data_IF_430070038465
#
_entry.id   IF_430070038465
#
_cell.length_a   1.000
_cell.length_b   1.000
_cell.length_c   1.000
_cell.angle_alpha   90.00
_cell.angle_beta   90.00
_cell.angle_gamma   90.00
#
_symmetry.space_group_name_H-M   'P 1'
#
loop_
_entity.id
_entity.type
_entity.pdbx_description
1 polymer ?
#
# COMPACT_ATOMS: atom_id res chain seq x y z
N UNK A 1 1.60 21.97 -22.71
CA UNK A 1 0.54 20.55 -22.82
C UNK A 1 -0.76 20.76 -23.76
N UNK A 2 -0.70 20.01 -24.45
CA UNK A 2 -1.69 19.83 -25.74
C UNK A 2 -3.06 19.60 -25.60
N UNK A 3 -3.81 20.17 -25.68
CA UNK A 3 -5.45 20.33 -25.11
C UNK A 3 -6.08 18.89 -25.68
N UNK A 4 -6.06 18.12 -26.71
CA UNK A 4 -6.46 17.46 -27.71
C UNK A 4 -6.15 15.88 -26.89
N UNK A 5 -4.65 15.92 -26.13
CA UNK A 5 -4.71 14.50 -25.86
C UNK A 5 -5.16 14.25 -24.20
N UNK A 6 -5.22 15.65 -23.50
CA UNK A 6 -5.94 15.54 -21.71
C UNK A 6 -7.27 15.19 -22.38
N UNK A 7 -7.96 16.00 -23.45
CA UNK A 7 -9.13 15.78 -23.38
C UNK A 7 -9.62 14.58 -24.32
N UNK A 8 -8.83 13.88 -24.93
CA UNK A 8 -9.22 12.60 -25.06
C UNK A 8 -9.10 11.71 -23.14
N UNK A 9 -8.22 11.61 -22.66
CA UNK A 9 -8.05 10.88 -21.85
C UNK A 9 -9.09 11.62 -20.67
N UNK A 10 -9.58 12.19 -20.48
CA UNK A 10 -10.81 12.62 -20.08
C UNK A 10 -11.66 12.24 -20.59
N UNK A 11 -12.06 11.78 -21.87
CA UNK A 11 -13.37 11.73 -22.44
C UNK A 11 -13.19 10.16 -22.14
N UNK A 12 -12.65 9.30 -21.89
CA UNK A 12 -12.45 7.97 -21.80
C UNK A 12 -13.02 8.00 -20.39
N UNK A 13 -11.87 8.21 -19.88
CA UNK A 13 -12.07 8.01 -18.35
C UNK A 13 -12.78 8.59 -17.15
N UNK A 14 -13.57 9.68 -17.61
CA UNK A 14 -14.35 10.70 -16.64
C UNK A 14 -15.46 9.76 -15.89
N UNK A 15 -16.19 9.03 -16.26
CA UNK A 15 -17.11 8.46 -15.29
C UNK A 15 -16.58 7.37 -14.43
N UNK A 16 -15.10 6.72 -14.31
CA UNK A 16 -13.93 6.44 -13.67
C UNK A 16 -13.72 7.12 -12.11
N UNK A 17 -13.40 8.72 -13.03
CA UNK A 17 -12.80 9.59 -11.90
C UNK A 17 -14.11 10.22 -11.14
N UNK A 18 -15.06 10.20 -11.66
CA UNK A 18 -16.23 11.02 -10.74
C UNK A 18 -17.00 9.89 -9.99
N UNK A 19 -16.87 8.39 -10.20
CA UNK A 19 -17.05 7.56 -9.57
C UNK A 19 -16.16 7.52 -8.47
N UNK A 20 -14.48 7.37 -8.74
CA UNK A 20 -13.74 7.80 -7.26
C UNK A 20 -13.96 8.49 -6.46
N UNK A 21 -14.35 9.94 -7.17
CA UNK A 21 -14.89 11.53 -6.12
C UNK A 21 -16.37 10.99 -5.19
N UNK A 22 -16.64 10.30 -6.40
CA UNK A 22 -17.92 10.38 -5.29
C UNK A 22 -18.00 9.35 -4.25
N UNK A 23 -17.15 8.07 -4.42
CA UNK A 23 -16.94 7.38 -3.57
C UNK A 23 -15.90 7.48 -2.50
N UNK A 24 -15.17 8.30 -2.75
CA UNK A 24 -14.55 8.93 -1.39
C UNK A 24 -15.43 9.70 -0.64
N UNK A 25 -15.78 10.56 -1.22
CA UNK A 25 -16.78 12.22 -0.30
C UNK A 25 -18.17 10.98 0.36
N UNK A 26 -18.65 9.81 -0.65
CA UNK A 26 -19.44 9.30 0.58
C UNK A 26 -19.12 8.01 1.73
N UNK A 27 -17.33 7.98 1.54
CA UNK A 27 -16.90 6.86 2.72
C UNK A 27 -16.48 8.22 3.58
N UNK A 28 -15.80 9.40 3.43
CA UNK A 28 -15.55 10.51 4.20
C UNK A 28 -16.46 10.91 5.06
N UNK A 29 -17.67 11.23 4.66
CA UNK A 29 -18.59 11.55 5.30
C UNK A 29 -19.11 10.52 6.45
N UNK A 30 -19.56 9.23 5.47
CA UNK A 30 -19.85 8.61 6.71
C UNK A 30 -18.91 8.36 7.82
N UNK A 31 -17.81 7.65 7.94
CA UNK A 31 -17.02 8.22 8.84
C UNK A 31 -16.91 9.34 9.30
N UNK A 32 -16.89 10.04 8.88
CA UNK A 32 -16.94 11.54 9.74
C UNK A 32 -18.73 11.72 10.71
N UNK A 33 -19.54 11.23 10.04
CA UNK A 33 -20.89 11.03 10.75
C UNK A 33 -20.65 9.99 12.06
N UNK A 34 -20.12 8.78 11.98
CA UNK A 34 -20.14 8.15 12.70
C UNK A 34 -19.24 8.31 14.01
N UNK A 35 -17.98 9.05 13.37
CA UNK A 35 -17.09 9.28 14.52
C UNK A 35 -17.37 9.86 15.86
N UNK A 36 -18.43 10.91 15.15
CA UNK A 36 -19.15 11.98 15.61
C UNK A 36 -20.23 10.90 16.51
N UNK A 37 -21.16 10.38 16.23
CA UNK A 37 -22.28 9.46 17.05
C UNK A 37 -21.31 8.57 17.77
N UNK A 38 -20.91 8.05 17.60
CA UNK A 38 -19.88 7.33 18.84
C UNK A 38 -19.47 8.05 19.52
N UNK A 39 -18.14 9.05 19.57
CA UNK A 39 -17.93 9.97 20.27
C UNK A 39 -19.54 10.65 21.52
N UNK A 40 -20.45 11.17 20.83
CA UNK A 40 -21.81 11.63 21.42
C UNK A 40 -22.16 10.58 22.26
N UNK A 41 -22.16 9.07 21.84
CA UNK A 41 -23.35 7.67 22.65
C UNK A 41 -22.48 7.20 23.77
N UNK A 42 -20.62 7.61 23.72
CA UNK A 42 -19.97 7.37 24.54
C UNK A 42 -19.69 8.11 25.90
N UNK A 43 -19.90 9.75 25.19
CA UNK A 43 -19.53 10.87 26.17
C UNK A 43 -20.70 10.58 26.80
N UNK A 44 -22.45 10.61 26.31
CA UNK A 44 -23.55 9.84 27.08
C UNK A 44 -23.73 9.69 27.97
N UNK A 45 -23.06 8.54 27.58
CA UNK A 45 -22.78 6.70 28.40
C UNK A 45 -22.12 6.74 30.18
N UNK A 46 -20.84 7.82 29.33
CA UNK A 46 -20.23 8.28 31.19
C UNK A 46 -20.95 9.24 31.99
N UNK A 47 -22.27 10.04 31.32
CA UNK A 47 -23.08 10.99 32.43
C UNK A 47 -23.95 10.12 32.59
N UNK A 48 -24.17 8.86 32.05
CA UNK A 48 -25.83 8.33 32.73
C UNK A 48 -25.52 7.44 33.74
N UNK A 49 -26.87 7.71 35.04
CA UNK A 49 -27.11 7.04 35.87
C UNK A 49 -26.87 5.40 35.76
N UNK A 50 -26.81 4.69 34.95
CA UNK A 50 -26.04 3.28 34.52
C UNK A 50 -24.67 3.56 34.83
N UNK A 51 -24.12 3.98 34.21
CA UNK A 51 -22.28 4.21 34.40
C UNK A 51 -22.33 4.66 35.62
N UNK A 52 -22.83 5.50 36.22
CA UNK A 52 -22.34 5.95 37.73
C UNK A 52 -22.84 4.94 38.67
N UNK A 53 -23.82 3.60 38.55
CA UNK A 53 -24.59 2.67 39.38
C UNK A 53 -23.72 1.87 39.17
N UNK A 54 -22.92 1.50 37.96
CA UNK A 54 -21.91 0.57 37.94
C UNK A 54 -20.57 0.56 38.45
N UNK A 55 -20.06 2.05 38.45
CA UNK A 55 -18.85 2.32 38.70
C UNK A 55 -18.75 2.60 40.28
N UNK A 56 -18.87 1.49 40.92
CA UNK A 56 -19.11 1.51 42.48
C UNK A 56 -17.05 1.51 42.68
N UNK A 57 -17.13 1.41 44.30
CA UNK A 57 -15.33 2.06 44.54
C UNK A 57 -14.26 0.98 44.26
N UNK A 58 -14.69 -0.46 43.58
CA UNK A 58 -13.69 -1.00 43.94
C UNK A 58 -13.26 -1.37 42.47
N UNK A 59 -14.03 -1.13 41.74
CA UNK A 59 -13.51 -0.77 40.16
C UNK A 59 -13.70 1.07 39.73
N UNK A 60 -13.96 1.54 40.74
CA UNK A 60 -14.14 2.99 39.54
C UNK A 60 -12.90 3.51 39.13
N UNK A 61 -13.62 3.77 38.10
CA UNK A 61 -12.47 4.72 36.59
C UNK A 61 -12.56 5.81 37.10
N UNK A 62 -11.16 6.35 36.97
CA UNK A 62 -10.95 7.55 37.61
C UNK A 62 -11.04 8.86 36.02
N UNK A 63 -11.07 9.96 36.34
CA UNK A 63 -11.70 10.92 35.44
C UNK A 63 -10.35 11.19 34.22
N UNK A 64 -8.82 10.42 34.94
CA UNK A 64 -8.48 10.41 33.70
C UNK A 64 -8.45 9.05 32.48
N UNK A 65 -8.86 7.96 33.40
CA UNK A 65 -9.31 6.19 32.95
C UNK A 65 -10.30 7.22 31.73
N UNK A 66 -11.13 7.75 32.03
CA UNK A 66 -12.63 8.05 31.13
C UNK A 66 -11.93 9.05 29.79
N UNK A 67 -11.12 9.94 30.27
CA UNK A 67 -10.77 10.89 29.43
C UNK A 67 -9.67 10.36 28.48
N UNK A 68 -9.13 9.22 28.65
CA UNK A 68 -8.05 8.06 27.65
C UNK A 68 -9.04 7.76 27.05
N UNK A 69 -10.15 6.63 27.71
CA UNK A 69 -11.52 6.18 26.80
C UNK A 69 -12.03 6.84 25.45
N UNK A 70 -12.58 8.09 26.05
CA UNK A 70 -13.14 9.21 24.98
C UNK A 70 -12.39 9.74 24.13
N UNK A 71 -10.90 9.49 24.33
CA UNK A 71 -9.76 10.45 23.47
C UNK A 71 -9.78 9.26 22.28
N UNK A 72 -9.86 10.27 21.03
CA UNK A 72 -9.78 9.51 19.79
C UNK A 72 -8.51 9.93 19.02
N UNK A 73 -7.69 9.16 18.65
CA UNK A 73 -6.19 9.12 17.59
C UNK A 73 -6.68 8.94 16.30
N UNK A 74 -5.70 9.02 15.74
CA UNK A 74 -5.37 9.43 14.03
C UNK A 74 -6.55 7.84 13.72
N UNK A 75 -6.21 7.05 14.30
CA UNK A 75 -7.07 5.16 13.73
C UNK A 75 -8.34 5.54 13.48
N UNK A 76 -8.94 5.90 14.64
CA UNK A 76 -10.68 6.17 14.91
C UNK A 76 -10.95 6.95 13.70
N UNK A 77 -10.00 7.14 12.81
CA UNK A 77 -10.82 8.33 11.46
C UNK A 77 -10.12 7.33 9.86
N UNK A 78 -9.95 6.25 10.01
CA UNK A 78 -9.27 5.40 9.15
C UNK A 78 -10.70 4.83 8.39
N UNK A 79 -11.50 4.99 8.51
CA UNK A 79 -12.52 4.50 7.47
C UNK A 79 -12.52 3.17 6.82
N UNK A 80 -13.04 3.49 5.62
CA UNK A 80 -12.47 2.68 4.63
C UNK A 80 -11.05 3.01 3.28
N UNK A 81 -10.31 4.43 4.38
CA UNK A 81 -9.35 4.35 3.60
C UNK A 81 -8.22 2.82 3.01
N UNK A 82 -8.21 1.86 3.60
CA UNK A 82 -7.38 0.82 3.01
C UNK A 82 -8.63 -0.37 1.62
N UNK A 83 -9.77 0.00 1.38
CA UNK A 83 -10.09 -0.33 0.15
C UNK A 83 -9.55 0.82 -0.96
N UNK A 84 -9.57 2.07 -0.46
CA UNK A 84 -9.18 2.66 -1.55
C UNK A 84 -7.56 2.84 -2.35
N UNK A 85 -6.66 1.86 -1.98
CA UNK A 85 -5.76 1.02 -2.24
C UNK A 85 -5.70 0.97 -3.17
N UNK A 86 -6.96 -0.25 -3.86
CA UNK A 86 -7.56 -0.91 -4.38
C UNK A 86 -7.84 -0.17 -5.55
N UNK A 87 -8.98 0.57 -5.44
CA UNK A 87 -9.52 1.61 -6.44
C UNK A 87 -8.44 2.35 -6.95
N UNK A 88 -7.47 2.90 -6.28
CA UNK A 88 -6.08 3.16 -7.30
C UNK A 88 -5.35 2.27 -7.95
N UNK A 89 -5.16 1.06 -7.62
CA UNK A 89 -4.36 -0.19 -8.04
C UNK A 89 -5.39 -0.29 -9.73
N UNK A 90 -6.26 -0.35 -9.09
CA UNK A 90 -7.13 -0.94 -10.07
C UNK A 90 -7.30 0.50 -11.86
N UNK A 91 -7.14 1.40 -10.98
CA UNK A 91 -7.28 3.06 -11.85
C UNK A 91 -5.84 2.88 -12.72
N UNK A 92 -4.63 2.45 -11.87
CA UNK A 92 -3.32 2.11 -12.90
C UNK A 92 -3.58 0.95 -13.66
N UNK A 93 -3.83 -0.12 -13.42
CA UNK A 93 -4.47 -0.98 -14.28
C UNK A 93 -5.15 -0.78 -15.62
N UNK A 94 -6.43 0.27 -15.13
CA UNK A 94 -7.24 1.06 -16.39
C UNK A 94 -6.50 1.25 -17.23
N UNK A 95 -5.44 2.72 -16.86
CA UNK A 95 -4.96 3.52 -17.98
C UNK A 95 -3.91 2.56 -18.61
N UNK A 96 -3.74 1.09 -18.47
CA UNK A 96 -2.22 0.87 -18.93
C UNK A 96 -3.10 -0.90 -19.64
N UNK A 97 -3.31 -1.99 -18.82
CA UNK A 97 -4.00 -3.17 -19.69
C UNK A 97 -5.13 -3.20 -20.01
N UNK A 98 -6.01 -2.47 -19.62
CA UNK A 98 -7.28 -2.39 -19.98
C UNK A 98 -7.49 -2.01 -21.17
N UNK A 99 -7.10 -0.66 -21.49
CA UNK A 99 -6.86 0.17 -22.45
C UNK A 99 -5.99 -0.51 -23.83
N UNK A 100 -4.60 -1.08 -23.64
CA UNK A 100 -4.22 -2.31 -24.71
C UNK A 100 -5.25 -3.04 -25.14
N UNK A 101 -5.86 -4.33 -24.37
CA UNK A 101 -6.96 -4.80 -24.58
C UNK A 101 -7.73 -4.59 -25.26
N UNK A 102 -8.82 -3.38 -25.00
CA UNK A 102 -9.14 -2.40 -25.92
C UNK A 102 -8.74 -2.01 -27.08
N UNK A 103 -7.80 -2.14 -27.54
CA UNK A 103 -6.61 -1.72 -28.76
C UNK A 103 -6.99 -0.26 -28.87
N UNK A 104 -6.89 0.47 -27.58
CA UNK A 104 -6.99 1.86 -27.21
C UNK A 104 -5.32 2.93 -27.48
N UNK A 105 -4.42 1.65 -26.76
CA UNK A 105 -3.02 2.22 -27.19
C UNK A 105 -2.70 2.06 -28.59
N UNK A 106 -3.23 1.27 -29.12
CA UNK A 106 -2.87 1.41 -31.15
C UNK A 106 -3.38 3.00 -31.80
N UNK A 107 -4.42 3.02 -31.29
CA UNK A 107 -4.75 4.69 -31.71
C UNK A 107 -4.23 5.53 -30.99
N UNK A 108 -3.85 5.72 -29.60
CA UNK A 108 -3.36 6.59 -28.92
C UNK A 108 -1.75 6.66 -29.42
N UNK A 109 -0.66 5.68 -29.55
CA UNK A 109 0.55 5.83 -30.31
C UNK A 109 0.41 5.89 -31.98
N UNK A 110 -0.82 5.97 -32.59
CA UNK A 110 -0.85 6.57 -33.94
C UNK A 110 -1.09 8.24 -33.63
N UNK A 111 -1.33 8.74 -33.00
CA UNK A 111 -1.26 10.30 -32.78
C UNK A 111 -0.20 11.20 -32.52
N UNK A 112 0.13 12.24 -32.87
CA UNK A 112 1.60 12.93 -33.71
C UNK A 112 1.83 13.50 -31.64
N UNK A 113 1.76 12.88 -30.83
CA UNK A 113 2.23 12.74 -29.80
C UNK A 113 3.87 11.83 -29.37
N UNK A 114 4.77 12.20 -28.74
CA UNK A 114 5.61 11.29 -28.06
C UNK A 114 5.04 10.44 -27.32
N UNK A 115 5.42 9.22 -26.71
CA UNK A 115 5.40 8.47 -26.42
C UNK A 115 5.55 9.27 -24.35
N UNK A 116 6.40 10.20 -24.31
CA UNK A 116 6.86 11.02 -23.17
C UNK A 116 5.19 11.99 -22.57
N UNK A 117 5.05 12.35 -23.83
CA UNK A 117 3.96 13.10 -23.56
C UNK A 117 2.99 12.43 -23.23
N UNK A 118 2.25 11.03 -23.66
CA UNK A 118 1.11 10.64 -23.32
C UNK A 118 1.08 9.76 -22.22
N UNK A 119 2.51 9.05 -22.10
CA UNK A 119 2.87 8.66 -20.17
C UNK A 119 2.20 9.59 -19.63
N UNK A 120 3.06 11.30 -19.42
CA UNK A 120 2.88 12.17 -18.51
C UNK A 120 0.99 12.93 -18.16
N UNK A 121 0.67 12.38 -19.37
CA UNK A 121 -0.99 12.59 -19.41
C UNK A 121 -1.83 11.51 -18.89
N UNK A 122 -1.79 10.20 -19.10
CA UNK A 122 -1.72 9.04 -18.16
C UNK A 122 -1.50 9.67 -16.69
N UNK A 123 -0.53 10.10 -16.40
CA UNK A 123 -0.56 10.56 -14.88
C UNK A 123 -0.72 11.45 -14.13
N UNK A 124 -1.39 12.61 -14.83
CA UNK A 124 -2.00 14.02 -14.76
C UNK A 124 -3.36 14.09 -13.59
N UNK A 125 -4.24 13.08 -14.23
CA UNK A 125 -5.44 13.23 -13.68
C UNK A 125 -5.78 12.51 -12.36
N UNK A 126 -4.80 11.08 -12.34
CA UNK A 126 -4.86 10.51 -11.25
C UNK A 126 -3.87 11.08 -9.87
N UNK A 127 -2.94 12.10 -10.59
CA UNK A 127 -1.77 12.76 -9.76
C UNK A 127 -3.18 13.72 -9.02
N UNK A 128 -3.83 14.65 -9.75
CA UNK A 128 -4.78 15.67 -9.14
C UNK A 128 -5.36 15.18 -8.25
N UNK A 129 -5.94 13.87 -8.92
CA UNK A 129 -6.84 13.17 -7.92
C UNK A 129 -6.15 12.72 -6.73
N UNK A 130 -5.40 12.46 -6.40
CA UNK A 130 -4.43 11.90 -5.21
C UNK A 130 -4.14 13.26 -3.97
N UNK A 131 -3.35 13.98 -5.00
CA UNK A 131 -2.57 15.06 -4.21
C UNK A 131 -3.16 16.36 -3.91
N UNK A 132 -4.57 16.45 -4.73
CA UNK A 132 -5.25 17.78 -5.14
C UNK A 132 -6.64 17.46 -3.82
N UNK A 133 -7.68 16.50 -4.71
CA UNK A 133 -8.85 16.11 -4.43
C UNK A 133 -9.14 14.88 -3.18
N UNK A 134 -8.53 14.19 -3.36
CA UNK A 134 -8.31 13.81 -1.82
C UNK A 134 -7.93 13.83 -0.51
N UNK A 135 -7.01 15.06 -0.85
CA UNK A 135 -6.62 15.86 0.77
C UNK A 135 -7.86 16.66 1.28
N UNK A 136 -7.94 17.38 -0.20
CA UNK A 136 -9.66 18.75 -0.15
C UNK A 136 -10.80 17.66 0.79
N UNK A 137 -11.09 16.43 0.62
CA UNK A 137 -12.01 15.43 0.92
C UNK A 137 -11.90 15.03 2.28
N UNK A 138 -10.49 14.69 2.84
CA UNK A 138 -10.04 14.40 4.01
C UNK A 138 -10.31 15.55 5.22
N UNK A 139 -9.67 16.79 4.65
CA UNK A 139 -9.64 17.72 5.13
C UNK A 139 -11.29 18.48 5.49
N UNK A 140 -12.12 18.46 4.64
CA UNK A 140 -13.60 18.61 5.07
C UNK A 140 -13.92 17.40 6.15
N UNK A 141 -13.56 16.45 6.00
CA UNK A 141 -13.88 15.08 7.09
C UNK A 141 -12.93 15.44 8.47
N UNK A 142 -12.34 16.07 8.49
CA UNK A 142 -11.48 16.59 9.73
C UNK A 142 -12.43 17.92 10.46
N UNK A 143 -12.68 18.69 9.63
CA UNK A 143 -13.06 20.15 9.71
C UNK A 143 -14.56 20.19 10.66
N UNK A 144 -15.45 19.22 9.84
CA UNK A 144 -16.24 18.51 10.30
C UNK A 144 -16.41 18.14 11.77
N UNK A 145 -15.50 16.97 11.89
CA UNK A 145 -15.15 16.23 13.05
C UNK A 145 -14.78 17.37 14.30
N UNK A 146 -13.68 17.91 13.94
CA UNK A 146 -13.94 19.15 14.38
C UNK A 146 -14.18 20.08 15.23
N UNK A 147 -15.40 20.46 14.47
CA UNK A 147 -16.32 21.32 14.82
C UNK A 147 -17.44 20.70 16.18
N UNK A 148 -17.44 19.29 15.99
CA UNK A 148 -18.17 18.81 16.88
C UNK A 148 -17.92 18.01 17.76
N UNK A 149 -16.51 17.58 17.94
CA UNK A 149 -16.03 17.07 19.32
C UNK A 149 -14.95 18.02 20.22
N UNK A 150 -14.93 18.02 20.97
CA UNK A 150 -14.03 19.02 21.80
C UNK A 150 -12.52 18.79 22.14
N UNK A 151 -11.60 19.80 21.53
CA UNK A 151 -10.56 19.58 20.95
C UNK A 151 -9.55 18.79 22.30
N UNK A 152 -10.04 18.56 23.76
CA UNK A 152 -9.03 17.85 24.68
C UNK A 152 -8.98 16.60 24.02
N UNK A 153 -10.21 15.51 23.46
CA UNK A 153 -10.79 14.63 23.00
C UNK A 153 -9.98 14.07 21.60
N UNK A 154 -9.31 15.47 21.07
CA UNK A 154 -8.83 15.18 19.44
C UNK A 154 -7.73 14.71 19.77
N UNK A 155 -6.92 14.22 18.98
CA UNK A 155 -5.45 13.90 18.63
C UNK A 155 -4.97 15.19 17.64
N UNK A 156 -3.86 15.51 17.53
CA UNK A 156 -2.83 16.69 17.89
C UNK A 156 -3.40 16.85 15.98
N UNK A 157 -3.15 17.99 15.23
CA UNK A 157 -3.31 18.46 14.09
C UNK A 157 -2.30 17.69 13.17
N UNK A 158 -0.97 18.01 14.27
CA UNK A 158 0.38 17.72 13.39
C UNK A 158 0.27 15.94 13.18
N UNK A 159 -0.12 15.35 13.81
CA UNK A 159 -0.44 13.64 13.74
C UNK A 159 -1.64 13.41 12.64
N UNK A 160 -2.91 14.27 12.97
CA UNK A 160 -3.80 13.83 11.91
C UNK A 160 -3.17 14.08 10.05
N UNK A 161 -2.13 15.04 10.12
CA UNK A 161 -1.71 15.95 8.73
C UNK A 161 -0.47 14.77 8.13
N UNK A 162 0.48 13.86 9.48
CA UNK A 162 0.90 13.09 9.18
C UNK A 162 0.43 11.92 8.68
N UNK A 163 -0.98 11.24 9.42
CA UNK A 163 -1.74 9.93 8.70
C UNK A 163 -2.32 10.19 7.26
N UNK A 164 -2.66 11.69 7.32
CA UNK A 164 -3.25 11.92 5.60
C UNK A 164 -2.20 11.64 4.69
N UNK A 165 -0.95 11.83 5.26
CA UNK A 165 0.52 12.15 4.14
C UNK A 165 0.57 10.74 3.96
N UNK A 166 0.38 10.07 4.60
CA UNK A 166 0.70 8.40 5.02
C UNK A 166 0.30 7.87 3.73
N UNK A 167 -1.32 7.82 3.63
CA UNK A 167 -2.35 7.20 3.27
C UNK A 167 -2.53 7.60 1.31
N UNK A 168 -1.64 9.23 0.95
CA UNK A 168 -1.91 9.61 -0.34
C UNK A 168 -0.55 9.16 -0.78
N UNK A 169 0.44 8.72 0.04
CA UNK A 169 1.62 8.17 -0.85
C UNK A 169 1.43 6.63 -0.80
N UNK A 170 0.80 5.96 -0.13
CA UNK A 170 0.24 4.57 -0.45
C UNK A 170 -0.57 4.55 -1.24
N UNK A 171 -1.37 5.36 -1.63
CA UNK A 171 -2.17 5.73 -3.27
C UNK A 171 -1.19 6.18 -4.69
N UNK A 172 -0.77 6.68 -4.04
CA UNK A 172 0.52 6.90 -4.86
C UNK A 172 1.92 5.34 -5.55
N UNK A 173 1.76 5.13 -4.24
CA UNK A 173 2.63 3.53 -4.53
C UNK A 173 1.34 2.82 -5.44
N UNK A 174 0.51 2.74 -4.86
CA UNK A 174 -0.67 1.38 -5.16
C UNK A 174 -0.22 1.69 -7.15
N UNK A 175 -1.09 3.06 -7.40
CA UNK A 175 -1.34 3.35 -8.54
C UNK A 175 -0.09 3.50 -9.40
N UNK A 176 0.98 3.40 -9.04
CA UNK A 176 1.88 3.57 -9.81
C UNK A 176 2.99 1.88 -9.79
N UNK A 177 2.48 1.28 -8.45
CA UNK A 177 3.12 -0.02 -9.12
C UNK A 177 1.75 -0.72 -10.33
N UNK A 178 0.94 -0.31 -9.97
CA UNK A 178 -0.29 -0.80 -11.23
C UNK A 178 0.04 -0.41 -12.62
N UNK A 179 0.24 0.99 -12.71
CA UNK A 179 1.19 1.55 -13.93
C UNK A 179 2.29 0.36 -14.65
N UNK A 180 3.22 0.50 -13.55
CA UNK A 180 4.42 -0.21 -13.93
C UNK A 180 4.20 -1.91 -13.79
N UNK A 181 3.48 -2.59 -13.20
CA UNK A 181 2.99 -4.03 -13.59
C UNK A 181 2.35 -4.05 -15.01
N UNK A 182 1.06 -3.35 -15.11
CA UNK A 182 0.79 -3.04 -16.29
C UNK A 182 1.28 -2.34 -17.72
N UNK A 183 2.18 -2.02 -17.25
CA UNK A 183 3.31 -1.56 -18.77
C UNK A 183 4.29 -2.96 -18.93
N UNK A 184 4.71 -3.57 -18.27
CA UNK A 184 5.32 -4.78 -17.75
C UNK A 184 4.77 -6.16 -18.58
N UNK A 185 3.37 -6.37 -18.17
CA UNK A 185 2.75 -6.95 -18.81
C UNK A 185 1.65 -7.05 -19.79
N UNK A 186 1.32 -8.33 -20.54
CA UNK A 186 0.59 -7.89 -21.77
C UNK A 186 -0.95 -8.45 -21.72
N UNK A 187 -0.69 -9.82 -20.54
CA UNK A 187 -2.11 -9.94 -20.20
C UNK A 187 -3.24 -9.77 -19.43
N UNK A 188 -4.36 -9.03 -19.26
CA UNK A 188 -4.86 -8.64 -18.38
C UNK A 188 -5.08 -9.20 -16.88
N UNK A 189 -5.47 -11.08 -17.48
CA UNK A 189 -5.79 -11.50 -15.81
C UNK A 189 -4.52 -11.71 -14.78
N UNK A 190 -3.13 -11.57 -15.82
CA UNK A 190 -1.78 -12.08 -15.10
C UNK A 190 -1.62 -10.89 -14.43
N UNK A 191 -1.70 -9.74 -15.47
CA UNK A 191 -1.41 -8.44 -14.79
C UNK A 191 -2.26 -8.01 -13.39
N UNK A 192 -3.30 -8.73 -13.41
CA UNK A 192 -4.17 -8.19 -12.17
C UNK A 192 -3.91 -9.08 -10.99
N UNK A 193 -3.14 -10.76 -11.36
CA UNK A 193 -2.96 -11.38 -10.10
C UNK A 193 -1.42 -10.55 -9.68
N UNK A 194 -1.05 -10.39 -10.78
CA UNK A 194 0.53 -9.81 -10.43
C UNK A 194 0.54 -8.21 -9.49
N UNK A 195 -0.10 -7.25 -9.83
CA UNK A 195 -0.55 -5.95 -9.39
C UNK A 195 -1.11 -6.50 -7.71
N UNK A 196 -2.01 -7.24 -7.80
CA UNK A 196 -3.20 -7.77 -6.42
C UNK A 196 -2.00 -8.27 -5.68
N UNK A 197 -1.49 -9.02 -5.70
CA UNK A 197 -0.73 -10.23 -5.29
C UNK A 197 0.53 -9.21 -4.43
N UNK A 198 1.40 -8.45 -5.70
CA UNK A 198 2.21 -7.64 -5.08
C UNK A 198 1.78 -6.81 -4.18
N UNK A 199 0.99 -5.99 -4.15
CA UNK A 199 -0.11 -4.72 -3.02
C UNK A 199 0.17 -5.15 -1.84
N UNK A 200 -0.73 -6.75 -2.15
CA UNK A 200 -0.97 -7.36 -0.99
C UNK A 200 0.65 -8.28 0.01
N UNK A 201 0.71 -8.39 -0.63
CA UNK A 201 2.53 -8.89 -0.31
C UNK A 201 3.26 -7.70 0.28
N UNK A 202 2.77 -6.33 -0.22
CA UNK A 202 3.68 -5.40 0.25
C UNK A 202 2.89 -4.79 1.40
N UNK A 203 1.58 -5.16 1.54
CA UNK A 203 1.06 -4.42 3.12
C UNK A 203 1.12 -5.66 4.18
N UNK A 204 1.20 -6.92 3.99
CA UNK A 204 1.04 -8.07 5.10
C UNK A 204 2.00 -8.46 5.40
N UNK A 205 3.32 -8.70 4.26
CA UNK A 205 4.34 -9.91 4.65
C UNK A 205 5.69 -9.20 4.50
N UNK A 206 6.14 -7.92 3.18
CA UNK A 206 7.41 -7.66 2.57
C UNK A 206 7.77 -6.90 3.97
N UNK A 207 7.43 -5.76 4.56
CA UNK A 207 7.76 -5.16 5.71
C UNK A 207 8.39 -5.94 6.98
N UNK A 208 7.30 -6.46 7.12
CA UNK A 208 7.59 -7.30 8.64
C UNK A 208 8.62 -8.37 8.34
N UNK A 209 8.33 -9.26 7.08
CA UNK A 209 9.71 -10.34 6.85
C UNK A 209 10.96 -9.47 6.70
N UNK A 210 10.91 -8.48 5.97
CA UNK A 210 12.32 -8.05 5.59
C UNK A 210 12.91 -7.64 7.20
N UNK A 211 11.79 -6.87 7.65
CA UNK A 211 12.43 -6.46 9.19
C UNK A 211 12.93 -7.77 10.16
N UNK A 212 11.78 -8.43 10.27
CA UNK A 212 12.33 -9.86 10.80
C UNK A 212 13.56 -10.70 10.67
N UNK A 213 14.03 -10.32 9.51
CA UNK A 213 15.51 -11.13 8.89
C UNK A 213 16.23 -10.24 9.53
N UNK A 214 16.63 -8.73 9.18
CA UNK A 214 17.40 -7.49 9.47
C UNK A 214 17.57 -7.87 10.82
N UNK A 215 16.65 -7.72 12.02
CA UNK A 215 16.90 -8.06 13.22
C UNK A 215 17.30 -9.22 13.36
N UNK A 216 16.42 -10.43 13.42
CA UNK A 216 17.52 -11.31 13.33
C UNK A 216 18.45 -11.86 13.41
N UNK A 217 18.96 -11.12 12.43
CA UNK A 217 20.81 -11.82 11.65
C UNK A 217 21.45 -10.43 12.53
N UNK A 218 20.99 -9.34 12.82
CA UNK A 218 21.70 -8.14 13.84
C UNK A 218 22.00 -8.91 14.99
N UNK A 219 20.86 -9.43 15.60
CA UNK A 219 20.72 -10.09 17.29
C UNK A 219 21.69 -11.19 17.21
N UNK A 220 22.00 -11.87 16.30
CA UNK A 220 22.58 -13.40 16.23
C UNK A 220 24.39 -12.49 16.13
N UNK A 221 24.29 -12.04 14.79
CA UNK A 221 26.09 -11.24 15.18
C UNK A 221 26.22 -10.30 16.19
N UNK A 222 25.39 -9.62 16.90
CA UNK A 222 26.05 -8.79 17.79
C UNK A 222 25.85 -9.59 19.18
N UNK A 223 25.21 -10.58 19.38
CA UNK A 223 25.08 -11.43 20.31
C UNK A 223 24.12 -11.09 21.42
N UNK A 224 23.22 -10.20 21.08
CA UNK A 224 22.75 -9.79 22.11
C UNK A 224 20.93 -10.22 21.85
N UNK A 225 20.14 -10.38 22.56
CA UNK A 225 18.83 -10.64 22.67
C UNK A 225 18.05 -9.60 21.13
N UNK A 226 16.93 -10.14 21.09
CA UNK A 226 16.05 -9.51 20.21
C UNK A 226 15.58 -8.29 20.60
N UNK A 227 14.93 -8.23 21.79
CA UNK A 227 14.85 -7.40 22.75
C UNK A 227 15.58 -6.21 22.57
N UNK A 228 16.87 -6.50 23.37
CA UNK A 228 18.21 -5.61 23.46
C UNK A 228 18.44 -4.81 22.33
N UNK A 229 18.08 -5.41 20.76
CA UNK A 229 17.82 -4.25 19.84
C UNK A 229 16.61 -3.68 19.30
N UNK A 230 15.96 -4.24 19.79
CA UNK A 230 14.58 -3.52 18.74
C UNK A 230 14.24 -2.91 19.84
N UNK A 231 14.63 -3.39 21.28
CA UNK A 231 13.74 -2.21 22.47
C UNK A 231 12.79 -2.73 22.91
N UNK A 232 11.95 -3.97 22.82
CA UNK A 232 10.71 -4.83 23.25
C UNK A 232 9.59 -3.92 22.34
N UNK A 233 9.94 -3.81 20.93
CA UNK A 233 8.80 -3.38 19.72
C UNK A 233 8.70 -4.68 19.49
N UNK A 234 7.47 -5.51 19.76
CA UNK A 234 7.49 -6.78 19.50
C UNK A 234 6.71 -6.83 17.75
N UNK A 235 7.85 -7.09 17.00
CA UNK A 235 7.62 -7.03 15.70
C UNK A 235 6.55 -5.71 15.19
N UNK A 236 6.48 -4.84 15.51
CA UNK A 236 5.59 -3.46 15.09
C UNK A 236 5.63 -3.48 13.50
N UNK A 237 6.30 -4.30 12.73
CA UNK A 237 6.21 -3.61 11.26
C UNK A 237 5.17 -5.16 10.89
N UNK A 238 4.27 -5.52 11.37
CA UNK A 238 3.93 -7.15 10.90
C UNK A 238 2.29 -5.88 10.41
N UNK A 239 2.24 -5.62 8.89
CA UNK A 239 1.22 -4.87 8.23
C UNK A 239 1.20 -3.87 8.07
N UNK A 240 2.36 -2.87 6.81
CA UNK A 240 2.32 -1.73 6.43
C UNK A 240 3.65 -1.19 7.85
N UNK A 241 3.69 -0.09 7.68
CA UNK A 241 3.98 0.68 9.59
C UNK A 241 2.69 0.76 9.95
N UNK A 242 3.01 -0.21 10.48
CA UNK A 242 2.37 -0.06 11.98
C UNK A 242 2.58 1.00 13.33
N UNK A 243 3.85 1.08 12.83
CA UNK A 243 3.77 2.94 13.67
C UNK A 243 3.52 4.11 12.57
N UNK A 244 2.71 3.76 11.85
CA UNK A 244 1.65 4.77 11.02
C UNK A 244 0.39 4.65 11.57
N UNK A 245 0.33 3.44 12.04
CA UNK A 245 -1.33 2.72 12.36
C UNK A 245 -1.19 2.72 13.99
N UNK A 246 -0.24 2.63 14.79
CA UNK A 246 0.16 2.92 16.20
C UNK A 246 0.85 3.72 17.40
N UNK A 247 1.09 4.88 16.44
CA UNK A 247 1.46 5.64 17.32
C UNK A 247 2.56 6.47 17.10
N UNK A 248 3.83 6.35 16.01
CA UNK A 248 4.83 6.66 16.27
C UNK A 248 5.23 6.83 14.32
N UNK A 249 4.84 7.51 13.58
CA UNK A 249 4.89 7.89 12.58
C UNK A 249 6.35 7.98 12.34
N UNK A 250 7.14 6.78 11.70
CA UNK A 250 8.69 6.92 11.30
C UNK A 250 8.84 7.58 9.99
N UNK A 251 9.31 9.32 10.07
CA UNK A 251 9.43 9.63 8.95
C UNK A 251 10.61 9.01 7.90
N UNK A 252 11.25 8.10 8.53
CA UNK A 252 12.23 7.02 7.44
C UNK A 252 11.06 6.44 6.55
N UNK A 253 9.98 6.16 6.89
CA UNK A 253 9.10 4.99 6.01
C UNK A 253 8.45 6.35 4.92
N UNK A 254 7.79 7.07 4.86
CA UNK A 254 7.75 8.26 4.18
C UNK A 254 8.53 8.00 3.02
N UNK A 255 9.86 8.03 3.34
CA UNK A 255 11.30 7.82 2.46
C UNK A 255 10.97 6.82 1.43
N UNK A 256 11.11 6.25 2.80
CA UNK A 256 10.78 4.77 1.13
C UNK A 256 9.63 4.31 0.59
N UNK A 257 8.60 4.87 0.97
CA UNK A 257 7.69 4.74 -0.08
C UNK A 257 7.60 5.89 -1.07
N UNK A 258 8.11 7.18 -1.43
CA UNK A 258 8.38 8.21 -2.13
C UNK A 258 9.24 7.65 -2.81
N UNK A 259 10.34 6.59 -2.45
CA UNK A 259 11.71 6.63 -3.33
C UNK A 259 10.88 5.18 -3.91
N UNK A 260 10.23 3.99 -3.80
CA UNK A 260 9.22 2.95 -3.98
C UNK A 260 8.24 3.57 -5.20
N UNK A 261 7.51 4.37 -4.87
CA UNK A 261 6.87 5.34 -6.05
C UNK A 261 7.55 5.36 -7.27
N UNK A 262 8.73 6.27 -7.17
CA UNK A 262 9.60 6.60 -8.09
C UNK A 262 10.03 5.67 -8.75
N UNK A 263 10.63 4.46 -8.04
CA UNK A 263 11.35 3.57 -8.82
C UNK A 263 9.97 2.84 -9.36
N UNK A 264 8.97 2.91 -9.28
CA UNK A 264 8.09 2.06 -10.20
C UNK A 264 7.61 3.10 -11.29
N UNK A 265 7.47 4.54 -11.34
CA UNK A 265 7.46 5.06 -12.16
C UNK A 265 8.58 5.07 -13.14
N UNK A 266 9.55 4.94 -12.94
CA UNK A 266 10.49 5.05 -13.77
C UNK A 266 10.64 3.25 -14.47
N UNK A 267 10.56 2.08 -13.54
CA UNK A 267 10.16 0.93 -14.30
C UNK A 267 9.29 1.10 -15.34
N UNK A 268 7.90 1.99 -15.09
CA UNK A 268 6.78 1.93 -15.96
C UNK A 268 6.90 2.80 -16.87
N UNK A 269 7.70 3.95 -17.02
CA UNK A 269 8.45 4.60 -17.95
C UNK A 269 8.92 3.89 -18.85
N UNK A 270 9.99 2.80 -18.49
CA UNK A 270 11.11 2.39 -19.42
C UNK A 270 9.88 1.02 -20.15
N UNK A 271 9.17 0.49 -19.36
CA UNK A 271 8.72 -0.85 -19.90
C UNK A 271 7.87 -0.06 -21.36
N UNK A 272 6.98 1.23 -20.52
CA UNK A 272 6.19 1.22 -21.64
C UNK A 272 6.78 2.07 -22.87
N UNK A 273 8.02 3.07 -22.89
CA UNK A 273 9.18 3.16 -23.79
C UNK A 273 9.81 1.60 -25.05
N UNK A 274 9.90 1.19 -24.24
CA UNK A 274 10.21 -0.08 -25.27
C UNK A 274 9.05 -1.28 -25.25
N UNK A 275 7.84 -1.16 -24.97
CA UNK A 275 6.66 -2.20 -25.22
C UNK A 275 6.88 -2.17 -27.04
N UNK A 276 6.46 -3.46 -27.13
CA UNK A 276 5.82 -3.43 -28.95
C UNK A 276 4.21 -4.19 -28.60
N UNK A 277 3.33 -3.10 -29.91
CA UNK A 277 2.33 -3.52 -29.46
C UNK A 277 2.09 -5.11 -30.37
N UNK A 278 3.17 -5.76 -30.56
CA UNK A 278 3.13 -7.07 -31.16
C UNK A 278 3.03 -8.17 -29.92
N UNK A 279 3.49 -7.79 -29.28
CA UNK A 279 3.72 -8.47 -27.78
C UNK A 279 2.35 -8.60 -26.86
N UNK A 280 1.32 -7.92 -27.52
CA UNK A 280 0.11 -8.23 -26.12
C UNK A 280 -0.25 -8.98 -26.22
N UNK A 281 -0.97 -8.85 -25.15
CA UNK A 281 -1.12 -10.71 -24.81
C UNK A 281 -0.17 -11.67 -24.20
N UNK A 282 1.32 -11.43 -24.15
CA UNK A 282 1.99 -11.91 -23.87
C UNK A 282 2.39 -11.85 -22.33
N UNK A 283 2.89 -12.67 -21.22
CA UNK A 283 2.95 -12.49 -20.18
C UNK A 283 4.02 -11.41 -19.95
N UNK A 284 4.98 -11.31 -20.71
CA UNK A 284 6.59 -9.58 -20.69
C UNK A 284 5.93 -8.99 -22.12
N UNK A 285 5.70 -7.79 -21.88
CA UNK A 285 5.54 -7.12 -23.40
C UNK A 285 6.59 -6.82 -24.41
N UNK A 286 8.09 -6.80 -23.31
CA UNK A 286 9.03 -7.19 -23.65
C UNK A 286 9.82 -8.13 -23.06
N UNK A 287 11.12 -8.78 -24.09
CA UNK A 287 11.25 -10.25 -23.33
C UNK A 287 12.68 -9.66 -22.71
N UNK A 288 13.15 -8.60 -23.04
CA UNK A 288 14.87 -7.66 -22.11
C UNK A 288 14.24 -7.99 -20.32
N UNK A 289 13.25 -7.42 -20.46
CA UNK A 289 12.85 -7.77 -18.58
C UNK A 289 12.86 -8.78 -18.01
N UNK A 290 12.70 -9.88 -18.67
CA UNK A 290 13.02 -11.49 -17.87
C UNK A 290 14.10 -11.97 -16.77
N UNK A 291 15.27 -11.89 -17.54
CA UNK A 291 15.96 -12.00 -16.42
C UNK A 291 15.81 -10.90 -15.10
N UNK A 292 16.14 -9.52 -15.25
CA UNK A 292 15.48 -8.77 -14.03
C UNK A 292 14.11 -8.84 -13.64
N UNK A 293 13.07 -9.23 -13.86
CA UNK A 293 12.02 -9.65 -12.75
C UNK A 293 12.05 -11.31 -12.15
N UNK A 294 13.78 -12.21 -12.83
CA UNK A 294 13.36 -13.33 -12.75
C UNK A 294 14.47 -13.15 -11.43
N UNK A 295 15.81 -12.24 -11.41
CA UNK A 295 16.22 -12.21 -10.22
C UNK A 295 15.39 -10.99 -9.43
N UNK A 296 15.06 -10.24 -9.68
CA UNK A 296 13.62 -9.28 -8.39
C UNK A 296 12.46 -10.67 -7.90
N UNK A 297 12.38 -10.71 -8.77
CA UNK A 297 10.80 -11.54 -8.20
C UNK A 297 11.25 -12.53 -7.19
N UNK A 298 12.77 -13.09 -7.57
CA UNK A 298 12.89 -14.53 -6.69
C UNK A 298 13.19 -14.04 -5.32
N UNK A 299 14.52 -13.15 -5.61
CA UNK A 299 14.63 -12.23 -4.15
C UNK A 299 13.64 -12.04 -2.88
N UNK A 300 12.36 -11.12 -3.57
CA UNK A 300 11.45 -10.55 -3.46
C UNK A 300 10.55 -11.93 -2.58
N UNK A 301 10.30 -12.75 -3.09
CA UNK A 301 9.58 -13.97 -2.52
C UNK A 301 10.48 -14.49 -1.66
N UNK A 302 11.99 -14.93 -1.99
CA UNK A 302 12.69 -15.41 -0.92
C UNK A 302 12.34 -14.15 0.79
N UNK A 303 12.74 -13.33 0.60
CA UNK A 303 12.93 -12.45 1.90
C UNK A 303 11.02 -12.35 2.26
N UNK A 304 10.06 -12.38 1.63
CA UNK A 304 8.56 -12.42 2.43
C UNK A 304 8.29 -13.76 3.16
N UNK A 305 8.76 -15.30 2.38
CA UNK A 305 8.48 -16.13 2.90
C UNK A 305 9.40 -16.75 3.79
N UNK A 306 10.48 -16.32 3.78
CA UNK A 306 11.96 -16.91 4.77
C UNK A 306 11.71 -15.82 5.97
N UNK A 307 11.26 -14.29 5.80
CA UNK A 307 11.28 -13.70 6.35
C UNK A 307 9.61 -13.65 7.29
N UNK A 308 8.28 -13.92 6.72
CA UNK A 308 7.50 -14.42 7.13
C UNK A 308 6.88 -15.42 8.37
N UNK A 309 8.22 -16.52 7.87
CA UNK A 309 7.41 -17.53 8.45
C UNK A 309 9.06 -18.14 9.45
N UNK A 310 9.54 -16.84 9.81
CA UNK A 310 10.92 -16.55 10.89
C UNK A 310 10.52 -16.80 12.07
N UNK A 311 10.38 -17.81 13.06
CA UNK A 311 9.90 -17.32 13.96
C UNK A 311 11.39 -17.35 15.58
N UNK A 312 11.32 -16.35 15.87
CA UNK A 312 12.57 -15.88 16.91
C UNK A 312 12.20 -15.99 18.34
N UNK A 313 12.44 -16.26 19.46
CA UNK A 313 12.44 -15.97 20.59
C UNK A 313 12.98 -14.95 20.79
N UNK A 314 12.16 -13.91 21.65
CA UNK A 314 12.69 -12.15 21.86
C UNK A 314 13.80 -12.30 22.95
N UNK A 315 12.97 -13.49 23.84
CA UNK A 315 13.58 -12.99 25.34
C UNK A 315 15.23 -13.79 25.03
N UNK A 316 15.72 -14.49 24.49
CA UNK A 316 16.56 -15.50 24.01
C UNK A 316 17.55 -15.13 23.33
N UNK A 317 18.90 -15.69 22.98
CA UNK A 317 20.04 -15.69 22.35
C UNK A 317 19.35 -16.42 21.27
N UNK A 318 19.98 -15.86 19.74
CA UNK A 318 19.73 -16.70 18.78
C UNK A 318 20.35 -17.56 19.09
N UNK A 319 20.35 -19.29 18.70
CA UNK A 319 21.39 -20.26 18.34
C UNK A 319 21.99 -20.28 17.47
N UNK A 320 23.03 -20.77 17.12
CA UNK A 320 23.78 -21.02 15.55
C UNK A 320 22.78 -21.87 14.88
N UNK A 321 22.45 -23.34 15.69
CA UNK A 321 21.33 -24.01 14.97
C UNK A 321 20.38 -23.57 14.27
N UNK A 322 19.70 -22.48 14.77
CA UNK A 322 18.34 -22.14 13.86
C UNK A 322 18.84 -20.78 13.11
N UNK A 323 19.73 -20.07 13.23
CA UNK A 323 20.62 -18.99 12.25
C UNK A 323 21.01 -20.23 10.84
N UNK A 324 21.53 -21.28 11.26
CA UNK A 324 21.74 -22.67 9.94
C UNK A 324 20.26 -22.95 9.26
N UNK A 325 19.31 -23.44 9.97
CA UNK A 325 18.31 -23.68 9.29
C UNK A 325 17.59 -22.84 8.53
N UNK A 326 17.63 -21.35 9.34
CA UNK A 326 17.19 -20.25 8.27
C UNK A 326 17.57 -20.11 7.77
N UNK A 327 19.15 -20.10 7.05
CA UNK A 327 19.42 -19.59 5.73
C UNK A 327 19.72 -20.57 5.02
N UNK A 328 19.46 -22.35 5.46
CA UNK A 328 18.73 -23.60 4.36
C UNK A 328 17.45 -23.36 4.14
N UNK A 329 17.21 -22.32 4.94
CA UNK A 329 15.32 -22.49 4.10
C UNK A 329 15.65 -21.48 3.10
N UNK A 330 15.78 -20.05 3.28
CA UNK A 330 16.54 -19.24 2.45
C UNK A 330 16.75 -19.54 1.32
N UNK A 331 17.76 -20.60 1.19
CA UNK A 331 18.47 -21.24 0.15
C UNK A 331 17.31 -21.83 -0.92
N UNK A 332 16.63 -23.14 -0.05
CA UNK A 332 15.35 -23.48 -0.78
C UNK A 332 14.83 -22.94 -1.52
N UNK A 333 13.95 -21.65 -0.73
CA UNK A 333 13.15 -20.99 -1.22
C UNK A 333 13.84 -20.13 -2.33
N UNK A 334 14.60 -19.56 -2.49
CA UNK A 334 15.12 -18.88 -3.57
C UNK A 334 15.44 -19.78 -4.98
N UNK A 335 16.08 -21.29 -4.17
CA UNK A 335 15.89 -22.11 -5.68
C UNK A 335 14.61 -22.24 -6.28
N UNK A 336 13.85 -22.54 -5.21
CA UNK A 336 12.16 -22.90 -5.80
C UNK A 336 11.65 -21.90 -6.50
N UNK A 337 11.92 -20.68 -6.18
CA UNK A 337 11.49 -19.42 -6.48
C UNK A 337 11.86 -18.78 -8.19
N UNK A 338 13.41 -19.21 -8.24
CA UNK A 338 14.07 -19.33 -9.30
C UNK A 338 13.42 -19.99 -10.43
N UNK A 339 13.92 -21.30 -10.17
CA UNK A 339 13.25 -21.91 -11.03
C UNK A 339 11.44 -22.00 -11.45
N UNK A 340 10.62 -21.68 -10.49
CA UNK A 340 9.60 -21.06 -10.46
C UNK A 340 8.95 -19.84 -11.49
N UNK A 341 9.65 -19.17 -11.69
CA UNK A 341 9.90 -17.78 -12.47
C UNK A 341 10.63 -18.16 -13.84
N UNK A 342 11.37 -19.27 -14.01
CA UNK A 342 12.02 -19.88 -15.09
C UNK A 342 11.11 -20.25 -15.82
N UNK A 343 10.09 -20.63 -15.24
CA UNK A 343 9.46 -21.86 -16.28
C UNK A 343 7.92 -21.00 -16.64
N UNK A 344 7.34 -20.08 -15.66
CA UNK A 344 6.57 -18.80 -16.06
C UNK A 344 6.91 -18.11 -17.12
N UNK A 345 8.40 -17.83 -17.35
CA UNK A 345 8.66 -16.50 -18.29
C UNK A 345 9.64 -17.02 -19.49
N UNK A 346 9.91 -18.76 -19.66
CA UNK A 346 10.63 -19.65 -20.33
C UNK A 346 9.92 -20.37 -21.49
N UNK A 347 9.01 -21.24 -19.92
CA UNK A 347 8.31 -22.26 -20.75
C UNK A 347 6.75 -22.31 -20.79
N UNK A 348 6.35 -21.24 -20.40
CA UNK A 348 5.10 -20.75 -20.56
C UNK A 348 4.18 -21.18 -21.93
N UNK A 349 4.95 -20.19 -22.77
CA UNK A 349 4.23 -20.58 -24.51
C UNK A 349 4.62 -21.96 -25.16
N UNK A 350 5.28 -22.78 -24.86
CA UNK A 350 5.37 -24.54 -24.90
C UNK A 350 4.21 -25.09 -24.07
N UNK A 351 4.10 -24.96 -22.97
CA UNK A 351 2.58 -25.42 -22.41
C UNK A 351 1.33 -24.98 -22.84
N UNK A 352 1.24 -23.55 -23.24
CA UNK A 352 -0.62 -23.65 -24.06
C UNK A 352 -0.71 -23.91 -25.86
N UNK A 353 0.44 -24.61 -26.36
CA UNK A 353 0.50 -25.04 -27.82
C UNK A 353 -0.05 -26.58 -27.86
N UNK A 354 -0.66 -27.33 -26.53
CA UNK A 354 -1.08 -28.45 -27.10
C UNK A 354 -2.78 -28.65 -25.96
#
# INVERSE_FOLDING_TARGET
MSTGLLWKEWRQNAWVFIFIVIAFIGSEATTATNTVSMFNDNYKYYQSEEFQKNNTADQQMTGNEIKNDLSLTPYDFEGNLGLFFYVFLFLGLKLTVFEKNKQMDYFTFGLPYSKKQIFWHKMLIPLLLIFVLVPIIIFCRFWYIYQQIPGLYLPSVSDSLMYISSFLLLYLFSYTLAMAVGNLVGEIITAGIIAIGSIVSFLYMFPGALTNLIIGFKAFFTGKTIVDIDGGAVMLYNAIPTPILQGTTALSEFGVLIILSIGMLIISWYAMKTASLENNGRFLMNNKFRLPILIIGSLYVTICLSGHYASFNYDQLIPTGQVISLIIKIILILVASVIAFWMLMYKWKTLRKH
#
